data_IF_810967627970
#
_entry.id   IF_810967627970
#
_cell.length_a   1.000
_cell.length_b   1.000
_cell.length_c   1.000
_cell.angle_alpha   90.00
_cell.angle_beta   90.00
_cell.angle_gamma   90.00
#
_symmetry.space_group_name_H-M   'P 1'
#
loop_
_entity.id
_entity.type
_entity.pdbx_description
1 polymer ?
#
# COMPACT_ATOMS: atom_id res chain seq x y z
N UNK A 1 4.20 27.76 -5.49
CA UNK A 1 2.84 26.80 -6.25
C UNK A 1 2.13 27.47 -7.81
N UNK A 2 2.42 28.55 -8.13
CA UNK A 2 1.61 28.66 -9.34
C UNK A 2 2.68 28.51 -10.26
N UNK A 3 3.94 28.87 -10.10
CA UNK A 3 5.45 28.10 -10.54
C UNK A 3 5.27 26.90 -11.27
N UNK A 4 4.98 26.39 -10.03
CA UNK A 4 5.18 24.64 -10.07
C UNK A 4 3.97 24.26 -10.95
N UNK A 5 2.92 24.83 -11.19
CA UNK A 5 1.76 24.58 -11.79
C UNK A 5 1.92 24.88 -13.56
N UNK A 6 2.40 25.84 -13.78
CA UNK A 6 3.14 26.57 -15.23
C UNK A 6 3.66 24.92 -15.74
N UNK A 7 4.64 24.46 -14.59
CA UNK A 7 5.95 23.21 -14.98
C UNK A 7 4.81 22.09 -15.97
N UNK A 8 3.59 22.23 -15.34
CA UNK A 8 3.07 20.76 -15.68
C UNK A 8 3.01 20.28 -17.19
N UNK A 9 3.29 21.14 -18.51
CA UNK A 9 2.96 21.12 -19.78
C UNK A 9 4.53 21.32 -20.39
N UNK A 10 5.46 22.14 -19.51
CA UNK A 10 6.83 22.89 -19.99
C UNK A 10 7.58 21.48 -19.92
N UNK A 11 8.15 21.25 -20.74
CA UNK A 11 9.84 20.62 -20.43
C UNK A 11 11.00 21.35 -19.72
N UNK A 12 11.28 20.75 -18.78
CA UNK A 12 12.27 21.19 -17.41
C UNK A 12 13.47 20.76 -17.95
N UNK A 13 14.71 21.13 -17.30
CA UNK A 13 15.88 20.61 -17.00
C UNK A 13 15.99 19.09 -16.28
N UNK A 14 16.69 17.96 -17.53
CA UNK A 14 16.44 16.62 -17.07
C UNK A 14 15.62 15.84 -17.72
N UNK A 15 14.61 16.51 -18.38
CA UNK A 15 13.46 15.63 -19.16
C UNK A 15 13.98 15.03 -19.84
N UNK A 16 15.19 15.69 -20.63
CA UNK A 16 15.85 14.68 -22.22
C UNK A 16 15.84 13.76 -21.97
N UNK A 17 16.58 13.24 -20.33
CA UNK A 17 16.49 12.24 -20.11
C UNK A 17 15.12 10.68 -20.32
N UNK A 18 14.48 11.43 -20.12
CA UNK A 18 12.85 10.78 -20.29
C UNK A 18 12.66 10.16 -21.54
N UNK A 19 12.13 8.69 -21.79
CA UNK A 19 11.62 7.51 -22.31
C UNK A 19 10.52 8.43 -22.66
N UNK A 20 9.75 8.64 -23.94
CA UNK A 20 8.73 8.57 -24.15
C UNK A 20 7.34 7.46 -24.23
N UNK A 21 6.70 7.11 -23.57
CA UNK A 21 6.24 6.26 -23.11
C UNK A 21 4.54 7.06 -23.58
N UNK A 22 3.66 7.81 -24.25
CA UNK A 22 2.73 8.79 -24.54
C UNK A 22 1.77 8.14 -25.01
N UNK A 23 2.66 7.14 -25.99
CA UNK A 23 2.09 6.42 -26.78
C UNK A 23 1.38 4.41 -26.10
N UNK A 24 1.62 4.31 -25.07
CA UNK A 24 1.36 3.40 -24.59
C UNK A 24 -0.19 3.43 -23.58
N UNK A 25 -0.79 2.42 -24.15
CA UNK A 25 -2.08 2.29 -23.26
C UNK A 25 -2.06 2.21 -21.71
N UNK A 26 -1.54 3.24 -21.28
CA UNK A 26 -1.29 3.08 -19.61
C UNK A 26 -2.59 3.45 -18.97
N UNK A 27 -3.02 2.63 -17.64
CA UNK A 27 -4.47 2.93 -16.78
C UNK A 27 -4.14 3.57 -15.39
N UNK A 28 -5.22 4.07 -14.84
CA UNK A 28 -4.75 4.34 -13.11
C UNK A 28 -6.09 3.38 -12.46
N UNK A 29 -5.67 2.51 -11.89
CA UNK A 29 -6.44 1.33 -11.11
C UNK A 29 -6.77 2.00 -9.68
N UNK A 30 -7.85 2.32 -9.31
CA UNK A 30 -7.77 3.50 -7.99
C UNK A 30 -9.31 3.07 -7.06
N UNK A 31 -9.03 3.49 -6.21
CA UNK A 31 -10.48 3.79 -5.06
C UNK A 31 -11.18 4.65 -5.80
N UNK A 32 -12.79 4.82 -5.67
CA UNK A 32 -13.27 5.68 -6.00
C UNK A 32 -13.11 7.23 -5.58
N UNK A 33 -13.27 8.37 -6.19
CA UNK A 33 -12.91 9.30 -5.44
C UNK A 33 -11.37 9.70 -5.11
N UNK A 34 -10.75 8.89 -5.83
CA UNK A 34 -8.91 8.69 -5.34
C UNK A 34 -8.41 10.26 -6.27
N UNK A 35 -7.89 11.30 -6.18
CA UNK A 35 -7.64 12.52 -6.37
C UNK A 35 -5.62 12.73 -6.28
N UNK A 36 -5.06 12.04 -5.66
CA UNK A 36 -4.09 11.96 -5.82
C UNK A 36 -3.43 10.68 -6.83
N UNK A 37 -2.81 10.34 -7.72
CA UNK A 37 -3.00 9.00 -8.77
C UNK A 37 -1.36 9.46 -8.49
N UNK A 38 -0.65 8.40 -7.99
CA UNK A 38 0.79 7.84 -7.78
C UNK A 38 0.93 7.03 -8.96
N UNK A 39 0.11 5.99 -9.24
CA UNK A 39 0.44 4.46 -10.34
C UNK A 39 -0.72 4.86 -11.48
N UNK A 40 0.68 4.15 -12.66
CA UNK A 40 -0.16 3.66 -13.65
C UNK A 40 0.55 2.64 -14.06
N UNK A 41 -0.66 1.49 -14.78
CA UNK A 41 -0.23 0.45 -15.25
C UNK A 41 -0.27 0.03 -16.98
N UNK A 42 0.70 -0.45 -17.89
CA UNK A 42 0.61 -0.51 -19.23
C UNK A 42 0.93 -2.09 -19.15
N UNK A 43 0.60 -2.65 -20.41
CA UNK A 43 1.16 -3.98 -21.01
C UNK A 43 1.43 -3.70 -22.25
N UNK A 44 2.57 -4.30 -23.00
CA UNK A 44 3.01 -4.47 -24.56
C UNK A 44 3.90 -5.67 -24.31
N UNK A 45 2.95 -6.13 -26.18
CA UNK A 45 3.79 -7.67 -26.73
C UNK A 45 5.24 -6.98 -26.71
N UNK A 46 6.32 -7.75 -26.69
CA UNK A 46 7.58 -8.20 -26.79
C UNK A 46 7.98 -8.54 -28.69
N UNK A 47 8.61 -8.02 -29.32
CA UNK A 47 9.16 -8.44 -30.68
C UNK A 47 9.59 -9.73 -30.58
N UNK A 48 10.37 -10.37 -29.47
CA UNK A 48 10.71 -11.26 -29.53
C UNK A 48 9.86 -12.52 -28.34
N UNK A 49 8.94 -12.56 -28.10
CA UNK A 49 7.79 -12.95 -27.66
C UNK A 49 7.30 -12.75 -26.35
N UNK A 50 6.81 -13.20 -25.35
CA UNK A 50 6.02 -12.80 -24.55
C UNK A 50 5.71 -10.96 -24.14
N UNK A 51 5.59 -10.57 -22.92
CA UNK A 51 5.46 -9.32 -22.60
C UNK A 51 6.16 -8.53 -21.94
N UNK A 52 5.92 -7.01 -21.93
CA UNK A 52 6.42 -6.40 -21.19
C UNK A 52 5.50 -5.48 -20.41
N UNK A 53 5.51 -5.82 -18.80
CA UNK A 53 4.52 -4.97 -17.59
C UNK A 53 5.53 -3.59 -17.52
N UNK A 54 4.50 -2.65 -17.60
CA UNK A 54 4.81 -1.52 -17.13
C UNK A 54 4.08 -0.81 -16.11
N UNK A 55 5.08 -0.25 -15.18
CA UNK A 55 4.66 0.67 -13.48
C UNK A 55 5.33 1.84 -13.71
N UNK A 56 4.14 2.51 -14.03
CA UNK A 56 4.56 4.07 -14.01
C UNK A 56 4.46 4.55 -12.62
N UNK A 57 5.02 5.42 -12.23
CA UNK A 57 5.44 6.05 -10.63
C UNK A 57 5.14 7.42 -11.14
N UNK A 58 4.15 8.77 -10.29
CA UNK A 58 4.63 10.22 -10.84
C UNK A 58 5.70 9.94 -10.17
N UNK A 59 6.55 11.59 -10.72
CA UNK A 59 7.56 12.04 -9.97
C UNK A 59 7.56 13.21 -9.34
N UNK A 60 7.28 13.42 -8.68
CA UNK A 60 6.93 14.88 -8.20
C UNK A 60 8.21 15.42 -7.38
N UNK A 61 9.40 14.50 -7.56
CA UNK A 61 10.84 14.90 -7.27
C UNK A 61 11.75 16.04 -8.87
N UNK A 62 10.89 15.48 -9.97
CA UNK A 62 11.14 16.36 -11.05
C UNK A 62 11.46 17.87 -11.20
N UNK A 63 10.34 18.06 -9.92
CA UNK A 63 9.80 19.97 -10.20
C UNK A 63 10.49 20.39 -8.19
N UNK A 64 10.86 19.56 -7.49
CA UNK A 64 11.61 19.58 -6.31
C UNK A 64 13.03 19.27 -5.66
N UNK A 65 13.91 20.07 -5.24
CA UNK A 65 14.73 19.31 -4.68
C UNK A 65 14.64 19.85 -3.35
N UNK A 66 15.52 19.17 -2.59
CA UNK A 66 15.53 18.92 -0.85
C UNK A 66 15.69 20.08 -0.06
N UNK A 67 16.41 21.46 -1.15
CA UNK A 67 15.92 23.02 -0.36
C UNK A 67 14.73 23.21 -0.53
N UNK A 68 14.27 22.92 -1.40
CA UNK A 68 12.55 23.70 -1.60
C UNK A 68 11.52 23.46 -0.29
N UNK A 69 11.10 24.46 0.37
CA UNK A 69 10.55 24.83 1.27
C UNK A 69 9.23 23.66 1.38
N UNK A 70 8.54 23.16 -0.04
CA UNK A 70 7.29 22.28 -0.22
C UNK A 70 8.12 20.65 -0.12
N UNK A 71 9.41 20.69 -0.35
CA UNK A 71 9.90 19.04 0.59
C UNK A 71 10.07 19.21 1.79
N UNK A 72 10.41 20.20 2.61
CA UNK A 72 10.86 20.39 3.60
C UNK A 72 9.65 19.67 4.42
N UNK A 73 8.21 20.92 4.03
CA UNK A 73 7.57 20.42 4.99
C UNK A 73 6.78 19.00 4.30
N UNK A 74 7.25 18.62 3.36
CA UNK A 74 6.59 17.36 2.95
C UNK A 74 7.93 15.95 4.00
N UNK A 75 8.71 16.82 4.19
CA UNK A 75 9.51 15.45 5.28
C UNK A 75 9.13 16.06 6.40
N UNK A 76 8.72 16.95 7.21
CA UNK A 76 7.77 17.17 8.33
C UNK A 76 6.49 16.12 8.43
N UNK A 77 5.90 16.52 7.61
CA UNK A 77 4.42 15.37 7.33
C UNK A 77 4.95 14.51 7.28
N UNK A 78 5.81 13.55 6.90
CA UNK A 78 6.23 12.01 6.65
C UNK A 78 5.38 11.70 5.52
N UNK A 79 4.32 12.00 5.72
CA UNK A 79 2.59 11.05 4.55
C UNK A 79 1.81 12.27 4.31
N UNK A 80 1.00 11.46 3.80
CA UNK A 80 -0.80 11.67 3.94
C UNK A 80 -1.22 10.93 4.99
N UNK A 81 -2.30 11.59 5.66
CA UNK A 81 -3.06 10.92 7.12
C UNK A 81 -4.50 10.97 6.35
N UNK A 82 -4.95 9.82 6.23
CA UNK A 82 -6.27 9.50 5.99
C UNK A 82 -7.11 9.26 7.34
N UNK A 83 -7.69 9.93 7.64
CA UNK A 83 -8.71 10.39 8.11
C UNK A 83 -10.21 9.50 8.29
N UNK A 84 -11.42 9.43 9.02
CA UNK A 84 -12.71 9.18 8.78
C UNK A 84 -13.58 10.19 7.92
N UNK A 85 -12.84 11.25 7.98
CA UNK A 85 -13.97 12.43 7.18
C UNK A 85 -12.30 13.10 6.56
N UNK A 86 -11.48 12.14 6.04
CA UNK A 86 -11.22 13.04 4.45
C UNK A 86 -9.68 12.92 4.44
N UNK A 87 -8.60 12.90 3.73
CA UNK A 87 -7.38 12.99 3.56
C UNK A 87 -6.70 14.27 3.98
N UNK A 88 -5.18 14.24 4.61
CA UNK A 88 -5.11 15.47 4.78
C UNK A 88 -3.00 15.30 4.40
N UNK A 89 -3.20 15.44 2.76
CA UNK A 89 -2.14 15.52 2.00
C UNK A 89 -0.57 16.02 2.44
N UNK A 90 0.30 14.82 1.75
CA UNK A 90 1.18 15.71 2.55
C UNK A 90 2.00 16.71 1.45
N UNK A 91 1.57 16.92 0.26
CA UNK A 91 2.07 17.99 -0.24
C UNK A 91 0.94 19.15 -0.46
N UNK A 92 0.62 20.44 -0.55
CA UNK A 92 -0.98 20.92 -0.96
C UNK A 92 -1.44 20.19 -1.70
N UNK A 93 -2.81 20.25 -1.52
CA UNK A 93 -3.94 19.55 -2.60
C UNK A 93 -3.80 20.25 -4.14
N UNK A 94 -3.72 21.73 -4.32
CA UNK A 94 -3.34 21.55 -5.50
C UNK A 94 -2.77 21.23 -6.19
N UNK A 95 -1.31 21.01 -5.72
CA UNK A 95 -0.43 20.15 -6.40
C UNK A 95 -0.54 18.72 -6.20
N UNK A 96 -0.62 18.03 -5.53
CA UNK A 96 -0.61 16.64 -5.26
C UNK A 96 -2.14 16.42 -5.98
N UNK A 97 -2.95 17.03 -6.16
CA UNK A 97 -4.33 16.63 -7.26
C UNK A 97 -4.06 17.00 -8.32
N UNK A 98 -2.95 17.86 -8.88
CA UNK A 98 -2.20 18.91 -10.13
C UNK A 98 -0.89 17.75 -10.72
N UNK A 99 -0.27 19.11 -11.18
CA UNK A 99 1.57 18.87 -11.14
C UNK A 99 1.85 17.47 -10.79
N UNK A 100 1.56 16.79 -9.59
CA UNK A 100 2.17 15.63 -8.98
C UNK A 100 1.17 14.06 -9.34
N UNK A 101 0.52 14.77 -9.81
CA UNK A 101 -0.99 13.24 -9.99
C UNK A 101 -0.30 12.93 -11.97
N UNK A 102 -0.72 11.86 -11.72
CA UNK A 102 -0.76 11.27 -12.99
C UNK A 102 -2.08 11.40 -13.70
N UNK A 103 -2.14 12.45 -14.74
CA UNK A 103 -3.86 12.23 -14.52
C UNK A 103 -4.13 12.36 -16.38
N UNK A 104 -4.88 11.39 -16.38
CA UNK A 104 -5.65 11.10 -17.57
C UNK A 104 -5.75 11.81 -18.81
N UNK A 105 -5.21 11.33 -19.83
CA UNK A 105 -5.04 12.63 -21.39
C UNK A 105 -4.05 13.75 -21.27
N UNK A 106 -3.40 14.06 -19.85
CA UNK A 106 -2.04 14.93 -19.81
C UNK A 106 -0.79 14.17 -19.75
N UNK A 107 0.04 14.55 -20.21
CA UNK A 107 1.80 13.98 -20.53
C UNK A 107 1.95 14.25 -19.47
N UNK A 108 2.33 13.59 -18.37
CA UNK A 108 2.85 13.55 -16.98
C UNK A 108 4.35 13.13 -16.63
N UNK A 109 5.23 13.03 -15.54
CA UNK A 109 6.06 13.01 -15.63
C UNK A 109 6.43 11.69 -15.13
N UNK A 110 6.96 10.32 -14.65
CA UNK A 110 6.70 9.34 -14.33
C UNK A 110 8.48 8.83 -14.04
N UNK A 111 8.75 7.95 -13.12
CA UNK A 111 9.71 6.45 -12.80
C UNK A 111 9.14 5.63 -13.26
N UNK A 112 9.04 5.02 -14.46
CA UNK A 112 8.82 3.78 -14.77
C UNK A 112 9.67 2.72 -14.41
N UNK A 113 9.26 1.72 -13.84
CA UNK A 113 9.53 0.04 -13.46
C UNK A 113 9.13 -0.63 -14.67
N UNK A 114 10.02 -1.48 -15.05
CA UNK A 114 9.69 -2.73 -16.24
C UNK A 114 10.13 -3.76 -15.81
N UNK A 115 9.02 -4.93 -16.20
CA UNK A 115 9.58 -6.45 -16.11
C UNK A 115 9.27 -7.08 -17.72
N UNK A 116 10.25 -7.72 -18.20
CA UNK A 116 10.24 -8.41 -19.10
C UNK A 116 9.61 -9.82 -18.41
N UNK A 117 8.69 -10.51 -19.37
CA UNK A 117 8.04 -11.85 -18.86
C UNK A 117 8.09 -12.51 -20.29
N UNK A 118 8.08 -13.90 -20.15
CA UNK A 118 8.03 -15.01 -21.48
C UNK A 118 6.77 -14.93 -21.57
N UNK A 119 5.71 -15.87 -22.66
CA UNK A 119 4.98 -16.30 -22.88
C UNK A 119 4.12 -17.00 -21.38
N UNK A 120 4.91 -17.89 -20.97
CA UNK A 120 4.41 -18.52 -19.87
C UNK A 120 4.46 -17.39 -18.20
N UNK A 121 4.88 -16.24 -18.17
CA UNK A 121 4.38 -15.31 -17.41
C UNK A 121 5.55 -14.80 -16.73
N UNK A 122 7.23 -16.03 -16.29
CA UNK A 122 8.35 -16.17 -16.04
C UNK A 122 9.09 -14.97 -16.22
N UNK A 123 9.72 -14.10 -15.16
CA UNK A 123 10.52 -12.85 -15.44
C UNK A 123 11.84 -13.44 -16.12
N UNK A 124 12.33 -12.52 -17.33
CA UNK A 124 13.21 -12.50 -17.87
C UNK A 124 14.69 -11.26 -17.52
N UNK A 125 13.81 -9.92 -17.59
CA UNK A 125 14.32 -9.19 -17.68
C UNK A 125 13.74 -8.17 -16.91
N UNK A 126 14.51 -6.89 -16.33
CA UNK A 126 13.41 -5.71 -15.47
C UNK A 126 14.64 -4.44 -15.26
N UNK A 127 14.35 -3.53 -15.04
CA UNK A 127 14.98 -2.37 -14.94
C UNK A 127 13.95 -1.04 -14.79
N UNK A 128 14.41 0.08 -14.71
CA UNK A 128 13.64 1.57 -14.37
C UNK A 128 14.02 2.52 -15.42
N UNK A 129 13.27 3.59 -15.92
CA UNK A 129 13.85 4.79 -16.39
C UNK A 129 12.93 5.86 -15.80
N UNK A 130 13.14 6.90 -16.20
CA UNK A 130 12.78 8.07 -16.19
C UNK A 130 11.74 8.47 -17.31
N UNK A 131 10.17 8.49 -17.38
CA UNK A 131 9.58 8.75 -18.43
C UNK A 131 8.73 9.82 -18.67
N UNK A 132 8.17 10.45 -19.87
CA UNK A 132 6.78 10.64 -19.91
C UNK A 132 5.39 10.09 -20.41
N UNK A 133 4.52 9.74 -19.86
CA UNK A 133 3.32 9.29 -19.71
C UNK A 133 2.02 9.91 -19.87
N UNK A 134 1.36 9.16 -20.54
CA UNK A 134 -0.18 9.48 -20.55
C UNK A 134 -0.99 8.81 -20.66
N UNK A 135 -2.13 8.56 -19.58
CA UNK A 135 -2.74 7.93 -19.08
C UNK A 135 -3.92 7.50 -20.03
N UNK A 136 -4.38 6.71 -21.05
CA UNK A 136 -5.81 6.63 -21.35
C UNK A 136 -7.15 6.93 -20.89
N UNK A 137 -6.90 6.18 -19.57
CA UNK A 137 -8.12 5.86 -18.80
C UNK A 137 -7.58 6.23 -17.66
N UNK A 138 -8.75 5.97 -16.25
CA UNK A 138 -8.77 5.93 -14.66
C UNK A 138 -9.90 5.11 -14.78
N UNK A 139 -9.91 4.01 -14.59
CA UNK A 139 -10.61 2.97 -13.68
C UNK A 139 -10.43 2.31 -12.12
N UNK A 140 -12.07 2.89 -12.14
CA UNK A 140 -12.26 2.06 -10.61
C UNK A 140 -11.39 0.48 -9.86
N UNK A 141 -11.26 0.16 -8.90
CA UNK A 141 -11.09 -1.59 -8.69
C UNK A 141 -12.42 -2.15 -8.90
N UNK A 142 -13.59 -1.28 -8.97
CA UNK A 142 -14.69 -2.52 -9.04
C UNK A 142 -15.12 -2.37 -10.45
N UNK A 143 -14.73 -1.30 -11.56
CA UNK A 143 -14.63 -2.12 -12.69
C UNK A 143 -13.99 -2.50 -13.39
N UNK A 144 -12.45 -2.88 -13.45
CA UNK A 144 -11.57 -4.08 -13.38
C UNK A 144 -11.67 -5.27 -12.85
N UNK A 145 -12.26 -5.38 -11.58
CA UNK A 145 -13.12 -6.48 -10.94
C UNK A 145 -14.43 -6.90 -12.02
N UNK A 146 -14.98 -5.92 -12.46
CA UNK A 146 -16.17 -6.63 -13.59
C UNK A 146 -15.66 -6.71 -14.76
N UNK A 147 -14.36 -6.21 -15.15
CA UNK A 147 -14.22 -6.04 -16.48
C UNK A 147 -13.07 -7.72 -16.55
N UNK A 148 -12.62 -8.33 -15.26
CA UNK A 148 -11.99 -9.76 -14.77
C UNK A 148 -12.64 -10.79 -15.13
N UNK A 149 -14.10 -10.24 -14.51
CA UNK A 149 -15.53 -11.38 -14.49
C UNK A 149 -15.92 -11.63 -16.01
N UNK A 150 -16.47 -10.61 -16.27
CA UNK A 150 -16.87 -10.64 -18.19
C UNK A 150 -15.92 -11.24 -18.84
N UNK A 151 -14.40 -10.83 -18.99
CA UNK A 151 -13.54 -11.04 -19.41
C UNK A 151 -13.62 -11.08 -21.28
N UNK A 152 -13.96 -10.13 -21.15
CA UNK A 152 -14.27 -9.10 -23.05
C UNK A 152 -12.82 -9.46 -23.72
N UNK A 153 -13.44 -9.81 -24.91
CA UNK A 153 -12.08 -9.70 -25.96
C UNK A 153 -11.40 -8.70 -26.04
N UNK A 154 -11.97 -7.39 -25.89
CA UNK A 154 -11.42 -6.16 -26.21
C UNK A 154 -10.18 -5.63 -24.68
N UNK A 155 -10.66 -6.33 -23.75
CA UNK A 155 -9.58 -5.85 -22.80
C UNK A 155 -8.36 -6.95 -22.57
N UNK A 156 -8.15 -7.65 -23.55
CA UNK A 156 -7.02 -9.32 -23.72
C UNK A 156 -5.54 -8.22 -22.97
N UNK A 157 -5.20 -7.75 -22.79
CA UNK A 157 -4.35 -6.55 -22.20
C UNK A 157 -4.47 -6.57 -20.64
N UNK A 158 -5.29 -6.34 -20.12
CA UNK A 158 -5.87 -6.22 -19.00
C UNK A 158 -5.81 -7.44 -18.18
N UNK A 159 -6.62 -8.50 -18.63
CA UNK A 159 -7.08 -10.39 -18.58
C UNK A 159 -5.05 -10.68 -18.94
N UNK A 160 -4.39 -10.25 -19.78
CA UNK A 160 -2.86 -10.56 -19.96
C UNK A 160 -2.07 -10.64 -18.73
N UNK A 161 -2.39 -8.69 -18.38
CA UNK A 161 -1.72 -8.43 -16.80
C UNK A 161 -2.13 -9.22 -15.97
N UNK A 162 -3.69 -9.42 -15.41
CA UNK A 162 -3.90 -10.38 -14.49
C UNK A 162 -3.03 -11.61 -14.48
N UNK A 163 -3.25 -12.44 -16.08
CA UNK A 163 -2.81 -14.05 -15.49
C UNK A 163 -0.88 -13.77 -14.90
N UNK A 164 -0.56 -12.31 -15.43
CA UNK A 164 1.35 -12.19 -15.58
C UNK A 164 0.84 -11.98 -13.30
N UNK A 165 0.34 -11.21 -13.23
CA UNK A 165 0.40 -10.83 -11.74
C UNK A 165 -0.12 -11.60 -10.75
N UNK A 166 -0.70 -12.30 -11.39
CA UNK A 166 -1.19 -13.79 -10.33
C UNK A 166 -0.30 -14.59 -10.05
N UNK A 167 0.64 -14.97 -11.23
CA UNK A 167 1.55 -15.51 -11.42
C UNK A 167 3.22 -15.64 -10.82
N UNK A 168 3.02 -13.81 -10.56
CA UNK A 168 4.41 -13.93 -9.38
C UNK A 168 3.99 -13.37 -8.29
N UNK A 169 2.77 -13.54 -7.89
CA UNK A 169 2.05 -13.57 -6.63
C UNK A 169 2.36 -15.46 -6.04
N UNK A 170 1.92 -15.62 -7.07
CA UNK A 170 2.25 -17.39 -6.78
C UNK A 170 3.47 -17.93 -6.32
N UNK A 171 4.28 -17.33 -7.36
CA UNK A 171 6.02 -17.90 -6.96
C UNK A 171 6.49 -17.03 -6.00
N UNK A 172 6.37 -15.74 -5.59
CA UNK A 172 6.34 -14.88 -4.40
C UNK A 172 6.27 -15.49 -3.32
N UNK A 173 5.08 -16.51 -3.34
CA UNK A 173 3.95 -17.18 -1.70
C UNK A 173 5.15 -18.24 -1.77
N UNK A 174 5.48 -19.23 -3.28
CA UNK A 174 5.82 -20.23 -3.05
C UNK A 174 7.57 -19.88 -2.81
N UNK A 175 8.06 -18.65 -2.67
CA UNK A 175 9.29 -18.68 -2.18
C UNK A 175 9.25 -18.36 -0.51
N UNK A 176 8.33 -18.48 -0.33
CA UNK A 176 7.62 -18.35 1.20
C UNK A 176 7.02 -16.88 1.49
N UNK A 177 6.61 -16.37 0.85
CA UNK A 177 5.71 -15.07 1.34
C UNK A 177 4.46 -14.96 2.11
N UNK A 178 3.84 -14.35 2.70
CA UNK A 178 2.64 -14.66 3.34
C UNK A 178 1.57 -14.11 2.77
N UNK A 179 0.38 -14.69 2.90
CA UNK A 179 -1.05 -14.07 2.26
C UNK A 179 -1.54 -13.50 4.12
N UNK A 180 -1.72 -12.34 3.74
CA UNK A 180 -2.37 -11.74 5.33
C UNK A 180 -3.69 -10.80 4.72
N UNK A 181 -3.88 -11.05 3.25
CA UNK A 181 -5.00 -10.43 2.78
C UNK A 181 -6.74 -10.64 4.02
N UNK A 182 -7.28 -9.66 3.98
CA UNK A 182 -8.20 -9.65 4.68
C UNK A 182 -9.18 -8.62 4.69
N UNK A 183 -10.81 -8.65 4.91
CA UNK A 183 -11.57 -7.65 4.44
C UNK A 183 -11.12 -6.55 5.56
N UNK A 184 -11.43 -5.50 4.89
CA UNK A 184 -10.74 -4.18 6.04
C UNK A 184 -12.55 -2.87 6.00
N UNK A 185 -12.51 -2.72 7.41
CA UNK A 185 -13.72 -2.17 8.09
C UNK A 185 -13.33 -0.26 7.50
N UNK A 186 -14.05 0.61 7.57
CA UNK A 186 -13.63 1.86 7.24
C UNK A 186 -15.29 2.56 7.74
N UNK A 187 -14.61 3.44 8.81
CA UNK A 187 -15.96 4.30 9.27
C UNK A 187 -16.20 5.96 8.65
N UNK A 188 -17.20 6.09 7.82
CA UNK A 188 -17.63 7.12 7.24
C UNK A 188 -18.88 8.21 7.69
N UNK A 189 -18.44 8.97 8.29
CA UNK A 189 -19.53 10.28 9.42
C UNK A 189 -20.26 10.62 8.47
N UNK A 190 -21.63 10.53 8.40
CA UNK A 190 -22.90 11.03 7.99
C UNK A 190 -23.22 12.14 8.22
N UNK A 191 -23.81 13.03 7.20
CA UNK A 191 -24.41 14.42 7.71
C UNK A 191 -25.50 14.06 8.70
N UNK A 192 -26.05 13.31 8.80
CA UNK A 192 -26.95 12.96 9.27
C UNK A 192 -27.10 12.19 10.68
N UNK A 193 -25.74 12.06 10.99
CA UNK A 193 -25.13 12.01 12.46
C UNK A 193 -24.68 10.28 12.42
N UNK A 194 -25.50 9.14 11.32
CA UNK A 194 -24.63 8.40 11.25
C UNK A 194 -23.60 7.63 11.12
N UNK A 195 -23.00 6.98 11.33
CA UNK A 195 -21.55 6.57 10.84
C UNK A 195 -21.72 4.73 10.32
N UNK A 196 -21.49 5.61 8.73
CA UNK A 196 -21.42 4.08 7.71
C UNK A 196 -20.11 3.56 7.69
N UNK A 197 -20.44 2.15 7.78
CA UNK A 197 -19.73 0.82 7.88
C UNK A 197 -19.40 0.52 6.37
N UNK A 198 -17.97 0.80 5.66
CA UNK A 198 -17.84 -0.03 4.36
C UNK A 198 -16.76 -0.77 4.52
N UNK A 199 -16.97 -2.13 4.13
CA UNK A 199 -16.07 -3.06 4.27
C UNK A 199 -15.48 -3.25 2.69
N UNK A 200 -14.53 -2.98 2.92
CA UNK A 200 -13.47 -3.45 1.57
C UNK A 200 -13.24 -4.49 1.18
N UNK A 201 -13.64 -5.72 0.15
CA UNK A 201 -12.92 -6.81 0.08
C UNK A 201 -11.83 -6.99 -0.32
N UNK A 202 -10.76 -7.99 -0.40
CA UNK A 202 -9.78 -8.08 -0.96
C UNK A 202 -10.59 -8.92 -2.40
N UNK A 203 -10.15 -8.18 -3.48
CA UNK A 203 -10.67 -8.20 -4.42
C UNK A 203 -9.39 -8.41 -5.42
N UNK A 204 -9.51 -9.73 -6.95
CA UNK A 204 -8.09 -9.56 -7.80
C UNK A 204 -7.78 -8.36 -8.55
N UNK A 205 -8.39 -7.44 -8.82
CA UNK A 205 -8.09 -5.71 -8.86
C UNK A 205 -7.03 -5.56 -8.29
N UNK A 206 -7.46 -5.47 -6.89
CA UNK A 206 -6.35 -4.88 -5.92
C UNK A 206 -5.24 -5.97 -5.85
N UNK A 207 -5.16 -7.24 -5.48
CA UNK A 207 -4.30 -8.25 -5.41
C UNK A 207 -3.18 -7.86 -7.08
N UNK A 208 -4.04 -7.63 -7.80
CA UNK A 208 -2.64 -7.35 -9.49
C UNK A 208 -2.42 -6.25 -9.18
N UNK A 209 -2.99 -4.71 -8.52
CA UNK A 209 -2.12 -3.46 -8.41
C UNK A 209 -1.04 -3.85 -7.51
N UNK A 210 -1.42 -4.45 -6.27
CA UNK A 210 -0.74 -4.79 -5.08
C UNK A 210 0.54 -4.87 -5.23
N UNK A 211 0.78 -6.72 -6.52
CA UNK A 211 1.61 -7.33 -6.87
C UNK A 211 2.29 -6.60 -7.50
N UNK A 212 1.93 -5.72 -8.82
CA UNK A 212 3.08 -4.45 -9.37
C UNK A 212 3.54 -3.30 -8.47
N UNK A 213 2.67 -3.36 -7.32
CA UNK A 213 3.59 -2.03 -6.85
C UNK A 213 4.85 -2.90 -5.57
N UNK A 214 4.54 -3.95 -5.04
CA UNK A 214 5.49 -5.08 -4.84
C UNK A 214 6.52 -5.31 -5.67
N UNK A 215 6.20 -5.59 -6.96
CA UNK A 215 7.25 -6.04 -8.11
C UNK A 215 8.07 -4.66 -8.12
N UNK A 216 7.56 -3.38 -8.16
CA UNK A 216 8.36 -2.50 -8.86
C UNK A 216 9.24 -1.81 -6.82
N UNK A 217 8.87 -2.01 -6.18
CA UNK A 217 9.60 -1.84 -4.80
C UNK A 217 10.63 -2.74 -4.97
N UNK A 218 10.72 -4.24 -5.57
CA UNK A 218 11.62 -4.96 -5.49
C UNK A 218 12.90 -4.76 -6.86
N UNK A 219 12.09 -4.10 -8.17
CA UNK A 219 13.18 -3.60 -8.67
C UNK A 219 14.22 -2.73 -8.31
N UNK A 220 13.31 -1.76 -7.86
CA UNK A 220 14.09 -0.45 -7.30
C UNK A 220 15.09 -0.55 -6.28
N UNK A 221 14.71 -1.66 -5.65
CA UNK A 221 15.37 -2.51 -4.33
C UNK A 221 16.70 -3.10 -4.89
N UNK A 222 16.46 -4.32 -5.94
CA UNK A 222 17.91 -4.73 -6.66
C UNK A 222 17.93 -3.74 -7.49
N UNK A 223 17.88 -3.02 -7.77
CA UNK A 223 19.05 -1.81 -8.47
C UNK A 223 19.67 -1.20 -7.53
N UNK A 224 19.14 -0.71 -6.33
CA UNK A 224 20.50 -0.20 -5.24
C UNK A 224 21.17 -0.82 -4.82
N UNK A 225 20.67 -1.80 -4.67
CA UNK A 225 22.03 -3.39 -3.71
C UNK A 225 22.68 -3.19 -4.83
N UNK A 226 22.68 -3.98 -6.51
CA UNK A 226 23.40 -3.85 -7.22
C UNK A 226 24.19 -2.54 -7.74
N UNK A 227 24.29 -1.61 -7.50
CA UNK A 227 24.76 -0.09 -7.35
C UNK A 227 25.40 0.60 -6.08
N UNK A 228 25.07 -0.24 -4.68
CA UNK A 228 25.63 0.53 -3.47
C UNK A 228 25.05 1.78 -3.23
N UNK A 229 23.71 2.17 -4.01
CA UNK A 229 22.67 3.19 -3.69
C UNK A 229 22.22 2.95 -2.17
N UNK A 230 22.42 4.12 -1.24
CA UNK A 230 21.89 4.19 -0.51
C UNK A 230 20.00 4.70 -1.16
N UNK A 231 19.19 3.74 0.06
CA UNK A 231 17.61 3.95 -0.52
C UNK A 231 17.36 3.32 0.66
N UNK A 232 15.68 4.40 1.02
CA UNK A 232 14.73 3.57 1.85
C UNK A 232 14.46 2.29 2.27
N UNK A 233 15.60 1.40 2.43
CA UNK A 233 15.07 0.21 2.63
C UNK A 233 14.30 -0.34 3.58
N UNK A 234 12.93 -1.27 3.27
CA UNK A 234 12.04 -1.63 4.16
C UNK A 234 12.72 -3.28 4.43
N UNK A 235 12.86 -3.69 5.73
CA UNK A 235 12.88 -4.86 5.92
C UNK A 235 12.29 -5.01 6.61
N UNK A 236 12.14 -6.92 7.46
CA UNK A 236 11.70 -7.69 7.77
C UNK A 236 12.29 -8.51 8.56
N UNK A 237 12.84 -8.95 9.82
CA UNK A 237 13.19 -9.56 10.11
C UNK A 237 12.31 -11.17 9.86
N UNK A 238 13.28 -12.10 9.63
CA UNK A 238 12.50 -13.91 9.46
C UNK A 238 11.82 -14.08 11.03
N UNK A 239 10.81 -14.61 10.87
CA UNK A 239 10.34 -14.83 12.42
C UNK A 239 10.26 -16.43 12.42
N UNK A 240 9.58 -17.41 13.51
CA UNK A 240 9.11 -18.41 13.26
C UNK A 240 7.84 -18.79 13.15
N UNK A 241 7.49 -19.15 11.93
CA UNK A 241 6.24 -19.38 11.98
C UNK A 241 5.60 -20.78 12.59
N UNK A 242 4.09 -20.95 12.72
CA UNK A 242 3.49 -22.35 12.98
C UNK A 242 3.69 -23.04 11.99
N UNK A 243 3.88 -24.52 12.14
CA UNK A 243 4.14 -25.14 10.87
C UNK A 243 2.68 -25.38 10.62
N UNK A 244 2.98 -26.14 8.62
CA UNK A 244 1.69 -26.38 7.96
C UNK A 244 0.57 -26.96 9.09
N UNK A 245 0.55 -27.82 9.56
CA UNK A 245 0.04 -28.69 10.43
C UNK A 245 -1.00 -27.91 11.40
N UNK A 246 -0.66 -26.85 12.01
CA UNK A 246 -1.06 -26.07 12.51
C UNK A 246 -1.58 -24.95 11.98
N UNK A 247 -1.41 -24.36 11.54
CA UNK A 247 -1.86 -23.41 10.15
C UNK A 247 -3.62 -23.88 9.52
N UNK A 248 -3.28 -25.52 9.07
CA UNK A 248 -4.76 -26.01 8.45
C UNK A 248 -5.24 -26.40 9.43
N UNK A 249 -5.06 -26.45 10.71
CA UNK A 249 -6.16 -26.34 11.74
C UNK A 249 -6.75 -25.36 12.21
N UNK A 250 -7.07 -24.41 11.51
CA UNK A 250 -6.95 -23.24 11.40
C UNK A 250 -8.34 -22.72 10.38
N UNK A 251 -9.38 -22.14 10.59
CA UNK A 251 -10.07 -21.65 9.29
C UNK A 251 -9.17 -20.20 8.57
N UNK A 252 -9.19 -20.48 7.38
CA UNK A 252 -8.66 -19.12 6.53
C UNK A 252 -8.93 -18.02 6.45
N UNK A 253 -7.85 -16.74 6.44
CA UNK A 253 -8.54 -15.25 6.67
C UNK A 253 -8.16 -14.99 7.95
N UNK A 254 -8.90 -14.44 9.03
CA UNK A 254 -8.46 -13.39 10.10
C UNK A 254 -7.96 -14.73 11.30
N UNK A 255 -8.37 -15.81 11.57
CA UNK A 255 -7.97 -16.73 12.75
C UNK A 255 -6.66 -17.18 12.14
N UNK A 256 -6.30 -17.84 10.64
CA UNK A 256 -4.79 -17.92 10.37
C UNK A 256 -4.05 -16.65 10.10
N UNK A 257 -4.14 -15.72 9.67
CA UNK A 257 -3.76 -14.43 9.85
C UNK A 257 -3.31 -14.10 11.13
N UNK A 258 -4.22 -14.06 12.01
CA UNK A 258 -3.71 -13.86 13.49
C UNK A 258 -2.39 -14.72 14.50
N UNK A 259 -2.65 -15.58 13.47
CA UNK A 259 -1.74 -16.28 14.06
C UNK A 259 -0.31 -16.42 14.06
N UNK A 260 -0.74 -16.15 12.56
CA UNK A 260 0.83 -15.73 11.66
C UNK A 260 1.64 -14.36 12.01
N UNK A 261 0.09 -13.30 12.54
CA UNK A 261 0.81 -11.72 13.06
C UNK A 261 1.68 -11.70 14.66
N UNK A 262 1.17 -12.90 14.86
CA UNK A 262 1.09 -13.42 16.13
C UNK A 262 3.08 -13.35 16.65
N UNK A 263 3.65 -14.19 15.25
CA UNK A 263 4.85 -13.98 15.32
C UNK A 263 5.67 -13.36 14.31
N UNK A 264 5.35 -12.58 13.99
CA UNK A 264 5.86 -11.31 13.08
C UNK A 264 6.37 -10.45 13.99
N UNK A 265 8.01 -9.88 13.28
CA UNK A 265 8.61 -8.63 14.20
C UNK A 265 7.60 -7.71 13.22
N UNK A 266 8.12 -6.50 13.44
CA UNK A 266 7.86 -5.61 12.83
C UNK A 266 8.95 -4.93 11.71
N UNK A 267 8.23 -4.49 10.72
CA UNK A 267 9.51 -3.87 9.99
C UNK A 267 9.82 -2.87 10.02
N UNK A 268 11.23 -2.61 9.81
CA UNK A 268 11.98 -1.05 10.01
C UNK A 268 12.45 -0.54 8.77
N UNK A 269 12.49 0.32 8.94
CA UNK A 269 13.34 1.44 7.27
C UNK A 269 14.85 1.66 7.77
N UNK A 270 15.62 1.78 6.62
CA UNK A 270 17.07 1.99 7.24
C UNK A 270 17.64 2.45 5.63
N UNK A 271 18.78 2.74 5.80
CA UNK A 271 19.59 3.32 4.41
C UNK A 271 20.58 2.09 3.97
N UNK A 272 20.35 0.68 3.98
CA UNK A 272 21.15 -0.49 3.33
C UNK A 272 19.82 -1.35 3.41
N UNK A 273 20.47 -2.59 2.41
CA UNK A 273 19.81 -3.54 2.06
C UNK A 273 19.40 -4.57 2.91
N UNK A 274 18.40 -4.85 2.96
CA UNK A 274 17.73 -5.85 4.06
C UNK A 274 16.61 -7.02 3.97
N UNK A 275 16.78 -8.13 3.82
CA UNK A 275 15.26 -8.77 3.30
C UNK A 275 14.02 -8.23 3.86
N UNK A 276 12.71 -8.65 3.19
CA UNK A 276 11.14 -8.41 3.55
C UNK A 276 10.87 -9.92 4.03
N UNK A 277 10.88 -10.38 5.31
CA UNK A 277 9.95 -11.95 5.61
C UNK A 277 8.75 -12.16 5.24
N UNK A 278 7.85 -11.29 5.11
CA UNK A 278 6.40 -11.71 4.95
C UNK A 278 6.09 -11.37 3.63
N UNK A 279 6.71 -10.85 3.01
CA UNK A 279 6.78 -9.71 1.39
C UNK A 279 7.45 -11.47 0.66
N UNK A 280 7.92 -12.39 1.08
CA UNK A 280 9.40 -12.67 0.44
C UNK A 280 10.38 -12.28 -0.10
N UNK A 281 10.71 -11.11 -0.22
CA UNK A 281 11.47 -10.24 -0.90
C UNK A 281 13.13 -10.22 -0.14
N UNK A 282 13.72 -10.48 -1.46
CA UNK A 282 15.53 -10.65 -0.59
C UNK A 282 15.51 -9.18 -0.49
N UNK A 283 15.28 -7.93 -0.90
CA UNK A 283 15.63 -6.23 -1.14
C UNK A 283 14.28 -5.85 -0.88
N UNK A 284 13.70 -5.24 -0.22
CA UNK A 284 12.43 -4.04 -0.77
C UNK A 284 12.91 -2.37 -0.19
N UNK A 285 12.30 -1.59 -1.16
CA UNK A 285 12.10 -0.19 -0.90
C UNK A 285 10.73 -0.23 -1.51
N UNK A 286 10.04 1.29 -0.77
CA UNK A 286 8.91 1.72 -1.09
C UNK A 286 9.37 2.91 -2.10
N UNK A 287 8.61 2.75 -3.13
CA UNK A 287 8.37 4.06 -4.63
C UNK A 287 7.36 4.11 -5.46
N UNK A 288 6.28 3.78 -4.84
CA UNK A 288 5.22 3.37 -5.73
C UNK A 288 4.04 4.54 -5.13
N UNK A 289 4.49 5.25 -4.41
CA UNK A 289 3.48 6.51 -3.55
C UNK A 289 4.83 8.24 -3.10
N UNK A 290 5.29 8.80 -3.69
CA UNK A 290 5.97 9.68 -3.65
C UNK A 290 4.97 10.76 -3.60
N UNK A 291 4.05 11.07 -4.14
CA UNK A 291 2.95 12.20 -3.79
C UNK A 291 2.68 11.88 -1.62
N UNK A 292 2.24 11.02 -1.56
CA UNK A 292 1.39 10.89 -0.10
C UNK A 292 2.87 10.04 1.02
N UNK A 293 4.12 9.41 0.72
CA UNK A 293 5.06 8.87 0.94
C UNK A 293 6.64 9.05 0.91
N UNK A 294 7.07 10.30 2.62
CA UNK A 294 8.08 10.59 1.81
C UNK A 294 9.56 9.75 1.80
N UNK A 295 9.39 8.34 2.01
CA UNK A 295 10.36 8.07 1.79
C UNK A 295 10.61 7.27 0.62
N UNK A 296 8.99 7.49 -0.32
CA UNK A 296 8.86 6.61 -1.82
C UNK A 296 10.00 8.25 -2.44
N UNK A 297 9.25 9.58 -2.23
CA UNK A 297 10.09 10.67 -2.81
C UNK A 297 11.68 10.61 -2.52
N UNK A 298 11.98 10.24 -1.51
CA UNK A 298 13.52 10.19 -1.67
C UNK A 298 14.06 8.93 -2.37
N UNK A 299 13.31 7.97 -2.75
CA UNK A 299 13.97 6.76 -3.43
C UNK A 299 13.94 6.83 -4.55
N UNK A 300 12.59 7.89 -5.29
CA UNK A 300 12.85 8.69 -6.64
C UNK A 300 13.73 9.62 -6.53
N UNK A 301 14.09 10.62 -6.09
CA UNK A 301 15.01 11.23 -6.04
C UNK A 301 16.41 10.82 -6.15
N UNK A 302 16.72 9.75 -5.04
CA UNK A 302 18.11 8.73 -5.11
C UNK A 302 18.16 8.19 -6.72
N UNK A 303 17.54 7.66 -6.82
CA UNK A 303 17.29 6.66 -8.41
C UNK A 303 17.56 7.72 -9.23
N UNK A 304 17.21 9.18 -9.61
CA UNK A 304 17.17 9.90 -10.83
C UNK A 304 18.85 10.64 -10.57
N UNK A 305 19.10 10.91 -9.49
CA UNK A 305 19.95 11.45 -9.34
C UNK A 305 21.32 10.94 -9.31
N UNK A 306 21.19 9.16 -9.23
CA UNK A 306 22.24 8.32 -9.62
C UNK A 306 22.64 8.17 -11.30
N UNK A 307 21.04 7.43 -11.57
CA UNK A 307 20.82 7.87 -13.06
C UNK A 307 21.47 8.51 -13.98
N UNK A 308 21.56 10.21 -13.29
CA UNK A 308 22.06 10.99 -14.12
C UNK A 308 23.58 11.16 -13.92
N UNK A 309 24.43 10.43 -13.09
CA UNK A 309 25.71 10.49 -12.79
C UNK A 309 26.12 11.63 -11.80
N UNK A 310 25.15 11.95 -10.98
CA UNK A 310 25.24 13.27 -10.14
C UNK A 310 25.43 12.48 -9.10
N UNK A 311 25.69 13.55 -8.15
CA UNK A 311 25.87 13.71 -6.29
C UNK A 311 24.40 13.11 -6.08
N UNK A 312 24.83 11.97 -5.18
CA UNK A 312 23.77 10.78 -4.75
C UNK A 312 24.01 11.66 -3.12
N UNK A 313 22.87 11.50 -1.88
CA UNK A 313 22.90 11.76 -0.70
C UNK A 313 23.73 10.02 -0.31
N UNK A 314 24.95 10.28 0.53
CA UNK A 314 25.17 9.63 1.37
C UNK A 314 24.72 8.85 2.68
N UNK A 315 24.73 7.79 2.77
CA UNK A 315 24.22 7.16 4.28
C UNK A 315 23.88 7.89 5.34
N UNK A 316 24.81 8.76 5.61
CA UNK A 316 24.51 9.76 7.07
C UNK A 316 23.74 10.87 6.49
N UNK A 317 23.38 11.07 5.42
CA UNK A 317 22.93 12.42 4.65
C UNK A 317 21.23 11.77 4.85
N UNK A 318 21.21 10.70 4.05
CA UNK A 318 19.82 9.72 3.85
C UNK A 318 18.93 9.71 5.06
N UNK A 319 20.01 8.92 6.45
CA UNK A 319 19.36 8.83 7.52
C UNK A 319 18.88 9.91 8.00
N UNK A 320 19.92 11.14 8.30
CA UNK A 320 18.96 12.30 8.39
C UNK A 320 17.65 12.31 8.20
N UNK A 321 17.30 12.26 7.23
CA UNK A 321 16.21 12.82 5.94
C UNK A 321 15.04 11.50 6.67
N UNK A 322 15.67 10.51 6.55
CA UNK A 322 14.88 9.42 7.35
C UNK A 322 13.87 9.74 8.54
N UNK A 323 14.95 10.05 9.78
CA UNK A 323 14.59 10.23 11.17
C UNK A 323 13.16 11.44 11.20
N UNK A 324 13.50 12.20 10.46
CA UNK A 324 12.53 13.63 10.22
C UNK A 324 11.54 13.00 9.44
N UNK A 325 11.10 12.04 8.57
CA UNK A 325 10.00 11.69 8.04
C UNK A 325 9.42 10.82 9.28
N UNK A 326 10.03 10.18 9.11
CA UNK A 326 9.76 8.69 10.61
C UNK A 326 9.21 9.34 11.53
N UNK A 327 9.37 10.20 11.67
CA UNK A 327 8.89 11.34 12.87
C UNK A 327 7.58 11.65 12.41
N UNK A 328 7.60 12.09 11.28
CA UNK A 328 6.06 12.60 10.88
C UNK A 328 5.26 11.62 10.80
N UNK A 329 5.18 9.97 10.19
CA UNK A 329 4.87 9.63 9.95
C UNK A 329 4.23 8.49 11.10
N UNK A 330 4.76 8.48 12.17
CA UNK A 330 4.64 8.03 13.81
C UNK A 330 3.57 8.87 13.91
N UNK A 331 3.81 10.47 14.09
CA UNK A 331 2.49 11.48 14.61
C UNK A 331 1.04 11.21 13.83
N UNK A 332 1.56 10.97 12.46
CA UNK A 332 0.40 10.98 11.38
C UNK A 332 -0.39 9.26 11.99
N UNK A 333 0.41 8.62 11.75
CA UNK A 333 -0.39 7.12 12.36
C UNK A 333 -0.69 7.14 13.82
N UNK A 334 -0.33 7.68 14.75
CA UNK A 334 -0.93 7.75 16.22
C UNK A 334 -2.23 8.42 15.54
N UNK A 335 -2.42 9.61 15.08
CA UNK A 335 -3.88 10.62 14.70
C UNK A 335 -4.65 9.90 13.61
N UNK A 336 -4.48 9.29 13.28
CA UNK A 336 -5.49 8.20 11.91
C UNK A 336 -5.71 7.08 13.14
N UNK A 337 -4.98 6.91 14.13
CA UNK A 337 -5.37 5.41 14.89
C UNK A 337 -6.42 5.95 16.06
N UNK A 338 -6.69 7.03 16.72
CA UNK A 338 -7.45 8.10 17.51
C UNK A 338 -8.73 7.85 16.79
N UNK A 339 -8.89 8.57 15.30
CA UNK A 339 -9.55 8.70 14.75
C UNK A 339 -10.24 7.20 14.62
N UNK A 340 -9.80 6.34 14.13
CA UNK A 340 -10.19 5.16 13.63
C UNK A 340 -10.74 4.76 14.72
N UNK A 341 -10.43 4.88 16.21
CA UNK A 341 -10.44 4.22 17.13
C UNK A 341 -11.93 5.34 17.87
N UNK A 342 -12.08 6.42 17.64
CA UNK A 342 -13.32 7.36 17.97
C UNK A 342 -14.75 6.94 17.33
N UNK A 343 -14.34 6.43 15.76
CA UNK A 343 -15.29 6.22 14.66
C UNK A 343 -15.58 4.65 14.86
N UNK A 344 -15.00 3.67 15.91
CA UNK A 344 -15.17 2.41 16.01
C UNK A 344 -16.36 2.67 17.22
N UNK A 345 -15.82 3.48 18.61
CA UNK A 345 -17.08 3.82 19.96
C UNK A 345 -17.90 3.96 19.08
N UNK A 346 -17.80 5.26 18.40
CA UNK A 346 -19.35 5.94 18.38
C UNK A 346 -19.96 5.19 17.21
N UNK A 347 -19.51 4.20 16.04
CA UNK A 347 -20.36 3.36 15.39
C UNK A 347 -20.96 2.33 16.26
N UNK A 348 -19.75 1.86 17.58
CA UNK A 348 -20.76 0.23 18.55
C UNK A 348 -21.76 1.16 19.37
N UNK A 349 -21.34 2.24 19.65
CA UNK A 349 -22.35 3.12 20.52
C UNK A 349 -24.12 3.40 19.96
N UNK A 350 -23.93 3.44 18.42
CA UNK A 350 -25.17 3.49 17.69
C UNK A 350 -25.62 2.16 17.26
N UNK A 351 -24.73 1.13 16.79
CA UNK A 351 -25.63 -0.35 16.47
C UNK A 351 -25.81 -1.32 17.80
N UNK A 352 -24.80 -1.03 18.92
CA UNK A 352 -25.07 -1.67 19.96
C UNK A 352 -25.41 -3.45 19.99
N UNK A 353 -25.23 -3.74 18.94
CA UNK A 353 -24.67 -4.86 18.90
C UNK A 353 -26.07 -6.47 19.21
N UNK A 354 -26.26 -7.52 19.66
CA UNK A 354 -24.63 -8.50 19.30
C UNK A 354 -24.06 -8.28 18.32
N UNK A 355 -22.93 -8.56 18.29
CA UNK A 355 -21.92 -9.33 16.87
C UNK A 355 -21.58 -10.60 17.07
N UNK A 356 -21.52 -11.23 16.20
CA UNK A 356 -20.56 -12.87 16.17
C UNK A 356 -19.42 -12.50 15.48
N UNK A 357 -18.96 -13.28 16.35
CA UNK A 357 -17.18 -13.82 15.35
C UNK A 357 -16.43 -14.97 15.69
N UNK A 358 -15.52 -15.25 15.86
CA UNK A 358 -14.56 -16.39 16.31
C UNK A 358 -13.20 -15.81 17.20
N UNK A 359 -12.96 -16.40 17.71
CA UNK A 359 -11.73 -15.93 18.79
C UNK A 359 -10.65 -16.33 17.79
N UNK A 360 -9.85 -14.86 17.37
CA UNK A 360 -7.88 -14.97 16.62
C UNK A 360 -7.18 -15.67 17.59
N UNK A 361 -7.27 -14.85 18.85
CA UNK A 361 -5.98 -15.15 19.71
C UNK A 361 -6.10 -14.29 21.07
N UNK A 362 -5.09 -14.33 21.78
CA UNK A 362 -4.96 -13.60 23.24
C UNK A 362 -4.10 -12.65 23.16
N UNK A 363 -4.35 -11.32 23.76
CA UNK A 363 -4.25 -10.40 23.74
C UNK A 363 -3.35 -10.19 24.89
N UNK A 364 -4.04 -10.43 25.85
CA UNK A 364 -3.50 -10.27 27.47
C UNK A 364 -4.41 -11.54 28.08
N UNK A 365 -3.96 -13.02 28.08
CA UNK A 365 -4.51 -13.98 28.40
C UNK A 365 -5.11 -13.70 30.18
N UNK A 366 -4.08 -13.05 30.73
CA UNK A 366 -3.71 -13.02 32.51
C UNK A 366 -5.27 -11.94 33.03
N UNK A 367 -5.76 -11.34 31.68
CA UNK A 367 -6.75 -10.09 31.92
C UNK A 367 -7.65 -10.24 31.20
N UNK A 368 -8.19 -11.87 30.85
CA UNK A 368 -9.14 -12.27 30.13
C UNK A 368 -9.47 -11.83 28.14
N UNK A 369 -8.69 -10.81 28.37
CA UNK A 369 -8.27 -9.55 26.60
C UNK A 369 -8.03 -10.87 25.80
N UNK A 370 -8.89 -11.41 24.54
CA UNK A 370 -8.76 -11.42 23.59
C UNK A 370 -9.32 -10.77 21.82
N UNK A 371 -8.94 -11.16 20.86
CA UNK A 371 -9.19 -10.88 19.95
C UNK A 371 -10.19 -11.48 19.17
N UNK A 372 -10.95 -11.40 18.77
CA UNK A 372 -12.26 -11.59 18.18
C UNK A 372 -12.87 -11.36 16.80
N UNK A 373 -12.56 -11.66 15.62
CA UNK A 373 -13.15 -11.95 14.34
C UNK A 373 -14.42 -11.78 14.25
N UNK A 374 -15.26 -10.18 13.54
CA UNK A 374 -16.58 -10.26 13.05
C UNK A 374 -16.72 -10.16 11.77
N UNK A 375 -17.05 -11.47 10.91
CA UNK A 375 -16.96 -11.63 9.67
C UNK A 375 -18.00 -10.45 8.82
N UNK A 376 -18.91 -10.50 9.41
CA UNK A 376 -20.23 -9.70 8.74
C UNK A 376 -19.50 -8.28 8.77
N UNK A 377 -18.83 -7.41 9.84
CA UNK A 377 -18.56 -6.15 9.76
C UNK A 377 -17.10 -6.00 9.35
N UNK A 378 -16.08 -7.08 8.74
CA UNK A 378 -14.99 -6.85 9.39
C UNK A 378 -13.55 -6.37 10.37
N UNK A 379 -14.78 -6.76 11.43
CA UNK A 379 -14.04 -6.26 12.45
C UNK A 379 -12.96 -6.88 13.46
N UNK A 380 -11.76 -6.48 13.96
CA UNK A 380 -11.14 -7.39 14.94
C UNK A 380 -11.69 -5.81 16.45
N UNK A 381 -12.25 -7.00 17.28
CA UNK A 381 -12.78 -5.82 18.52
C UNK A 381 -11.61 -7.22 19.83
N UNK A 382 -11.39 -6.35 20.61
CA UNK A 382 -10.79 -7.02 21.85
C UNK A 382 -11.81 -6.65 22.62
N UNK A 383 -12.17 -8.32 23.14
CA UNK A 383 -13.11 -8.62 23.88
C UNK A 383 -12.44 -9.16 25.44
N UNK A 384 -13.24 -8.80 26.27
CA UNK A 384 -13.10 -9.86 27.90
C UNK A 384 -13.77 -11.38 26.96
N UNK A 385 -13.21 -12.53 26.81
CA UNK A 385 -13.13 -13.54 26.07
C UNK A 385 -13.05 -14.28 27.57
N UNK A 386 -14.21 -15.94 27.14
CA UNK A 386 -14.34 -16.82 28.01
C UNK A 386 -12.97 -17.56 28.35
N UNK A 387 -12.00 -17.99 29.86
CA UNK A 387 -10.89 -18.75 29.93
C UNK A 387 -11.12 -19.99 29.11
N UNK A 388 -9.65 -20.30 28.51
CA UNK A 388 -9.56 -21.08 27.74
C UNK A 388 -9.84 -21.26 26.21
N UNK A 389 -10.74 -20.16 25.66
CA UNK A 389 -10.68 -19.74 24.43
C UNK A 389 -9.78 -20.24 23.41
N UNK A 390 -10.11 -21.16 22.54
CA UNK A 390 -9.08 -21.42 21.57
C UNK A 390 -9.44 -20.48 19.82
N UNK A 391 -8.38 -20.53 19.22
CA UNK A 391 -8.31 -19.89 18.00
C UNK A 391 -9.09 -20.89 17.27
N UNK A 392 -10.65 -20.06 16.78
CA UNK A 392 -11.75 -20.23 15.76
C UNK A 392 -12.79 -20.55 16.64
N UNK A 393 -12.77 -20.28 18.10
CA UNK A 393 -14.22 -20.48 19.14
C UNK A 393 -15.34 -19.37 18.75
N UNK A 394 -16.56 -20.18 18.43
CA UNK A 394 -17.40 -19.32 18.15
C UNK A 394 -18.00 -18.21 19.20
N UNK A 395 -17.95 -17.04 18.91
CA UNK A 395 -18.14 -16.30 20.30
C UNK A 395 -19.33 -15.06 19.54
N UNK A 396 -20.06 -14.69 21.00
CA UNK A 396 -21.26 -13.54 20.96
C UNK A 396 -20.44 -12.54 21.63
N UNK A 397 -20.68 -11.21 20.95
CA UNK A 397 -19.61 -10.38 21.25
C UNK A 397 -21.06 -9.63 21.79
N UNK A 398 -20.98 -8.92 23.09
CA UNK A 398 -22.41 -7.86 23.49
C UNK A 398 -21.08 -6.64 24.38
N UNK A 399 -22.42 -5.71 23.96
CA UNK A 399 -21.39 -4.49 24.14
C UNK A 399 -21.55 -3.83 25.78
N UNK A 400 -20.74 -3.89 26.89
CA UNK A 400 -20.87 -3.49 27.73
C UNK A 400 -20.92 -1.64 28.72
N UNK A 401 -19.72 -1.41 27.88
CA UNK A 401 -19.46 0.67 28.28
C UNK A 401 -19.35 0.61 26.73
N UNK A 402 -19.03 1.71 26.29
CA UNK A 402 -18.71 2.78 25.45
C UNK A 402 -19.02 3.52 25.33
N UNK A 403 -17.39 5.15 25.75
CA UNK A 403 -17.46 6.53 25.61
C UNK A 403 -16.18 6.90 24.88
N UNK A 404 -16.88 7.69 23.41
CA UNK A 404 -16.17 7.86 22.88
C UNK A 404 -14.85 9.09 22.63
N UNK A 405 -15.43 9.73 23.69
CA UNK A 405 -14.71 10.77 23.85
C UNK A 405 -13.93 10.54 25.42
N UNK A 406 -14.26 9.47 25.76
CA UNK A 406 -13.07 9.01 26.94
C UNK A 406 -12.04 7.98 26.25
N UNK A 407 -12.31 7.49 25.24
CA UNK A 407 -11.33 6.18 24.70
C UNK A 407 -11.35 5.40 25.44
N UNK A 408 -13.36 5.11 25.79
CA UNK A 408 -13.59 3.61 26.79
C UNK A 408 -14.73 2.59 25.98
N UNK A 409 -13.96 1.83 26.11
CA UNK A 409 -14.63 0.51 25.27
C UNK A 409 -14.21 -0.26 26.22
N UNK A 410 -15.55 -1.31 26.59
CA UNK A 410 -15.89 -2.90 27.21
C UNK A 410 -16.83 -3.46 26.37
N UNK A 411 -16.10 -4.79 25.66
CA UNK A 411 -16.75 -5.65 25.04
C UNK A 411 -17.12 -6.62 25.99
N UNK A 412 -17.46 -7.64 26.19
CA UNK A 412 -17.75 -9.42 26.45
C UNK A 412 -18.31 -10.19 25.45
N UNK A 413 -17.43 -11.25 25.51
CA UNK A 413 -17.53 -12.35 24.33
C UNK A 413 -17.61 -13.70 25.34
N UNK A 414 -18.70 -14.36 25.17
CA UNK A 414 -19.47 -15.62 25.49
C UNK A 414 -19.80 -16.59 24.06
N UNK A 415 -19.55 -18.19 24.73
CA UNK A 415 -19.45 -18.91 23.58
C UNK A 415 -20.70 -19.17 22.78
N UNK A 416 -20.67 -18.93 22.03
CA UNK A 416 -22.37 -18.49 21.20
C UNK A 416 -22.97 -20.33 21.11
#
# INVERSE_FOLDING_TARGET
MQRLRSLAGQDCPGDEDRLDLTGLASLSIDDAGTIEVDDALALESRAAGGWRLWIHVADPTALLSLTNPLTMEACRRGCSAYLSHGATPMFPQPLAQGVFSLRPGQRCRALSFWLDVDDDGHALDEGWIPSWVRLSTAVTYNDVDDLLGMAPPEEDNLLELHRITLRLNQERRAAGALCLEQPEARFRPMADGRIALEVLEPTPARQLVAECMVLAGQIAGRYGQRHGLPLPYRGQVASPLPSAQELAAFSPGAVRNGALKACLQRSSTGTRPQPHFALGAPVYVQVTSPIRRFTDFLTHLQLRTHGRQASVLTEPDLQHWLDQALAGIQEAGQRARQDRLYWLHSWLQQERGPWTGRFVRWLRESEGLGLVWCGDTALELACNCPPRSRPDDPLTIGLLEVNPERGLLRLKAQAA
#
